data_IF_354738319372
#
_entry.id   IF_354738319372
#
_cell.length_a   1.000
_cell.length_b   1.000
_cell.length_c   1.000
_cell.angle_alpha   90.00
_cell.angle_beta   90.00
_cell.angle_gamma   90.00
#
_symmetry.space_group_name_H-M   'P 1'
#
loop_
_entity.id
_entity.type
_entity.pdbx_description
1 polymer ?
#
# COMPACT_ATOMS: atom_id res chain seq x y z
N UNK A 1 -18.37 -25.11 17.66
CA UNK A 1 -17.57 -23.64 16.89
C UNK A 1 -16.08 -24.06 16.88
N UNK A 2 -15.36 -24.87 16.49
CA UNK A 2 -14.19 -25.14 16.64
C UNK A 2 -13.30 -25.69 15.48
N UNK A 3 -14.26 -26.02 14.14
CA UNK A 3 -13.52 -26.58 12.85
C UNK A 3 -12.87 -25.13 12.10
N UNK A 4 -13.03 -23.85 12.03
CA UNK A 4 -13.01 -23.12 11.26
C UNK A 4 -11.73 -22.41 11.18
N UNK A 5 -10.75 -22.05 12.64
CA UNK A 5 -9.56 -21.94 12.48
C UNK A 5 -8.67 -23.15 12.15
N UNK A 6 -8.72 -24.31 12.31
CA UNK A 6 -7.54 -25.16 12.12
C UNK A 6 -6.95 -25.33 10.83
N UNK A 7 -7.81 -24.85 9.30
CA UNK A 7 -7.59 -25.01 8.27
C UNK A 7 -7.19 -23.28 7.93
N UNK A 8 -7.00 -22.40 8.57
CA UNK A 8 -6.35 -21.44 8.32
C UNK A 8 -4.74 -21.34 9.15
N UNK A 9 -4.50 -22.25 9.94
CA UNK A 9 -3.16 -22.59 10.56
C UNK A 9 -2.49 -23.24 9.59
N UNK A 10 -2.84 -24.24 9.44
CA UNK A 10 -2.80 -24.95 8.62
C UNK A 10 -1.94 -24.56 7.63
N UNK A 11 -3.06 -23.78 6.02
CA UNK A 11 -2.64 -22.96 5.82
C UNK A 11 -1.24 -22.37 5.69
N UNK A 12 -1.29 -21.65 6.68
CA UNK A 12 0.11 -20.29 7.03
C UNK A 12 0.89 -21.59 7.20
N UNK A 13 1.39 -22.90 8.15
CA UNK A 13 2.41 -23.20 8.33
C UNK A 13 2.66 -23.85 7.01
N UNK A 14 2.12 -24.23 5.85
CA UNK A 14 2.02 -24.75 5.09
C UNK A 14 2.88 -23.91 3.88
N UNK A 15 2.57 -22.71 3.80
CA UNK A 15 3.22 -21.70 2.87
C UNK A 15 4.30 -21.35 3.74
N UNK A 16 4.79 -20.72 4.78
CA UNK A 16 6.09 -20.62 5.62
C UNK A 16 7.19 -21.75 4.55
N UNK A 17 6.67 -23.22 5.24
CA UNK A 17 7.73 -24.56 4.80
C UNK A 17 8.10 -24.52 3.08
N UNK A 18 6.96 -23.89 2.06
CA UNK A 18 7.05 -23.80 0.89
C UNK A 18 7.79 -22.85 0.82
N UNK A 19 7.77 -21.64 0.86
CA UNK A 19 9.12 -20.50 0.80
C UNK A 19 10.64 -21.43 1.41
N UNK A 20 10.71 -22.09 2.76
CA UNK A 20 12.07 -22.09 2.63
C UNK A 20 12.35 -23.21 1.35
N UNK A 21 11.20 -24.30 1.35
CA UNK A 21 11.85 -25.41 0.04
C UNK A 21 12.34 -24.54 -1.07
N UNK A 22 11.71 -23.43 -1.50
CA UNK A 22 11.75 -22.90 -2.32
C UNK A 22 13.03 -22.25 -2.49
N UNK A 23 13.24 -21.36 -1.74
CA UNK A 23 15.11 -20.76 -1.29
C UNK A 23 15.89 -21.45 -1.25
N UNK A 24 15.75 -22.73 -0.59
CA UNK A 24 16.98 -24.06 -0.54
C UNK A 24 16.87 -24.15 -2.04
N UNK A 25 15.68 -24.68 -2.90
CA UNK A 25 16.15 -24.96 -4.15
C UNK A 25 16.58 -23.51 -5.16
N UNK A 26 16.70 -22.75 -4.70
CA UNK A 26 17.23 -21.61 -5.17
C UNK A 26 18.68 -21.74 -5.14
N UNK A 27 19.03 -21.21 -4.14
CA UNK A 27 20.49 -21.48 -3.10
C UNK A 27 21.17 -22.23 -4.09
N UNK A 28 21.06 -23.83 -3.93
CA UNK A 28 21.60 -24.70 -4.82
C UNK A 28 21.26 -24.39 -6.39
N UNK A 29 20.73 -24.00 -6.76
CA UNK A 29 20.65 -23.75 -8.12
C UNK A 29 21.87 -23.04 -8.84
N UNK A 30 22.42 -23.97 -10.04
CA UNK A 30 23.18 -23.37 -10.60
C UNK A 30 23.29 -21.93 -11.14
N UNK A 31 21.53 -21.95 -11.47
CA UNK A 31 20.64 -20.22 -12.31
C UNK A 31 19.46 -20.77 -11.88
N UNK A 32 19.42 -19.06 -11.08
CA UNK A 32 17.77 -18.76 -10.87
C UNK A 32 16.67 -18.77 -11.56
N UNK A 33 16.07 -19.82 -12.15
CA UNK A 33 15.46 -19.49 -13.14
C UNK A 33 13.98 -18.78 -13.19
N UNK A 34 13.06 -17.94 -14.45
CA UNK A 34 11.62 -17.32 -14.27
C UNK A 34 10.69 -18.13 -13.45
N UNK A 35 11.05 -19.64 -13.69
CA UNK A 35 10.06 -19.96 -12.76
C UNK A 35 10.43 -19.91 -11.22
N UNK A 36 11.27 -19.78 -10.72
CA UNK A 36 11.40 -19.46 -9.02
C UNK A 36 10.95 -18.09 -9.19
N UNK A 37 11.15 -17.47 -9.51
CA UNK A 37 10.61 -15.74 -9.52
C UNK A 37 9.49 -15.53 -9.58
N UNK A 38 8.95 -16.45 -10.60
CA UNK A 38 7.62 -16.79 -10.48
C UNK A 38 6.49 -17.47 -9.37
N UNK A 39 7.28 -18.25 -8.95
CA UNK A 39 6.64 -19.05 -7.44
C UNK A 39 6.43 -18.28 -6.49
N UNK A 40 8.10 -17.52 -6.38
CA UNK A 40 8.29 -17.17 -4.74
C UNK A 40 7.21 -15.76 -5.21
N UNK A 41 7.19 -14.88 -6.32
CA UNK A 41 6.41 -13.70 -6.40
C UNK A 41 4.91 -13.75 -5.83
N UNK A 42 4.01 -15.24 -6.40
CA UNK A 42 2.96 -15.85 -6.08
C UNK A 42 2.82 -16.04 -4.72
N UNK A 43 4.08 -16.80 -4.05
CA UNK A 43 3.86 -16.92 -2.34
C UNK A 43 3.73 -15.31 -1.71
N UNK A 44 4.74 -14.51 -1.80
CA UNK A 44 4.58 -13.18 -1.58
C UNK A 44 3.26 -12.44 -1.66
N UNK A 45 2.37 -12.85 -2.61
CA UNK A 45 1.16 -11.68 -3.51
C UNK A 45 0.06 -12.69 -2.44
N UNK A 46 0.48 -14.58 -2.31
CA UNK A 46 -0.51 -14.86 -1.30
C UNK A 46 -0.45 -14.52 0.37
N UNK A 47 0.73 -14.43 0.79
CA UNK A 47 1.20 -13.96 1.82
C UNK A 47 1.07 -12.80 2.27
N UNK A 48 0.65 -11.85 1.25
CA UNK A 48 0.29 -10.34 1.53
C UNK A 48 -0.77 -10.25 1.79
N UNK A 49 -1.67 -10.79 1.02
CA UNK A 49 -3.28 -10.93 0.77
C UNK A 49 -3.69 -11.46 2.29
N UNK A 50 -3.37 -12.73 2.38
CA UNK A 50 -3.49 -13.32 3.58
C UNK A 50 -3.42 -12.90 5.06
N UNK A 51 -2.05 -11.46 5.06
CA UNK A 51 -1.72 -11.46 6.48
C UNK A 51 -0.55 -12.58 7.27
N UNK A 52 -0.20 -13.18 6.14
CA UNK A 52 0.44 -13.89 6.75
C UNK A 52 2.61 -13.87 7.24
N UNK A 53 2.45 -13.07 8.42
CA UNK A 53 3.52 -12.65 8.64
C UNK A 53 4.65 -13.64 8.59
N UNK A 54 4.55 -14.78 9.44
CA UNK A 54 5.76 -16.01 8.84
C UNK A 54 6.32 -16.37 7.96
N UNK A 55 4.93 -16.50 6.96
CA UNK A 55 5.43 -16.69 5.20
C UNK A 55 6.76 -15.43 4.79
N UNK A 56 6.22 -14.60 5.15
CA UNK A 56 6.36 -13.26 4.33
C UNK A 56 8.20 -12.68 5.22
N UNK A 57 8.09 -12.85 6.86
CA UNK A 57 9.67 -12.52 7.20
C UNK A 57 10.80 -14.01 6.36
N UNK A 58 10.32 -15.28 6.68
CA UNK A 58 10.68 -16.21 5.97
C UNK A 58 11.26 -15.62 4.38
N UNK A 59 10.57 -15.43 3.76
CA UNK A 59 10.93 -15.16 2.33
C UNK A 59 12.29 -13.66 2.38
N UNK A 60 11.84 -12.65 3.45
CA UNK A 60 12.83 -12.08 3.40
C UNK A 60 14.30 -12.14 3.67
N UNK A 61 14.19 -12.73 4.68
CA UNK A 61 15.60 -13.84 5.58
C UNK A 61 16.05 -14.52 4.39
N UNK A 62 15.56 -15.08 3.39
CA UNK A 62 15.73 -16.02 2.58
C UNK A 62 15.86 -15.35 1.39
N UNK A 63 15.45 -14.13 1.14
CA UNK A 63 15.74 -12.98 -0.08
C UNK A 63 17.00 -12.63 0.30
N UNK A 64 17.22 -12.23 1.22
CA UNK A 64 18.36 -11.25 2.02
C UNK A 64 19.73 -12.21 1.84
N UNK A 65 19.46 -13.84 2.36
CA UNK A 65 20.76 -14.56 2.10
C UNK A 65 20.98 -15.10 0.94
N UNK A 66 20.26 -15.31 -0.13
CA UNK A 66 20.66 -14.94 -1.42
C UNK A 66 20.98 -14.26 -2.17
N UNK A 67 20.51 -12.70 -1.37
CA UNK A 67 21.59 -11.44 -2.35
C UNK A 67 22.55 -11.45 -1.37
N UNK A 68 23.12 -12.23 -0.97
CA UNK A 68 24.90 -12.04 -0.19
C UNK A 68 25.83 -13.09 -0.78
N UNK A 69 25.04 -13.63 -1.72
CA UNK A 69 25.74 -14.51 -2.73
C UNK A 69 26.23 -13.85 -3.90
N UNK A 70 25.55 -12.77 -4.48
CA UNK A 70 25.86 -11.29 -5.37
C UNK A 70 26.59 -10.25 -4.82
N UNK A 71 27.57 -10.00 -3.90
CA UNK A 71 28.17 -9.37 -3.52
C UNK A 71 29.55 -8.14 -4.27
N UNK A 72 29.98 -9.28 -5.22
CA UNK A 72 31.12 -8.81 -6.10
C UNK A 72 30.54 -8.63 -7.38
N UNK A 73 30.27 -7.12 -7.35
CA UNK A 73 29.37 -7.11 -8.23
C UNK A 73 29.86 -7.23 -9.62
N UNK A 74 31.52 -6.94 -9.83
CA UNK A 74 32.07 -6.83 -10.56
C UNK A 74 32.79 -7.89 -11.28
N UNK A 75 32.48 -8.77 -10.48
CA UNK A 75 32.61 -10.24 -11.33
C UNK A 75 31.62 -10.84 -11.83
N UNK A 76 30.17 -10.30 -11.58
CA UNK A 76 28.78 -11.24 -12.11
C UNK A 76 28.86 -10.49 -13.33
N UNK A 77 28.04 -11.71 -14.43
CA UNK A 77 28.09 -11.68 -15.89
C UNK A 77 26.35 -10.63 -15.82
N UNK A 78 25.92 -10.63 -17.03
CA UNK A 78 24.69 -9.89 -17.49
C UNK A 78 23.95 -10.55 -16.91
N UNK A 79 23.66 -12.06 -16.67
CA UNK A 79 22.07 -12.70 -16.21
C UNK A 79 22.34 -12.69 -14.43
N UNK A 80 23.17 -12.83 -13.80
CA UNK A 80 23.73 -13.07 -12.69
C UNK A 80 23.43 -11.59 -12.14
N UNK A 81 23.69 -10.01 -12.82
CA UNK A 81 23.58 -9.05 -12.34
C UNK A 81 21.78 -9.01 -12.32
N UNK A 82 21.34 -9.22 -13.31
CA UNK A 82 19.61 -9.10 -13.55
C UNK A 82 18.41 -10.59 -12.40
N UNK A 83 19.67 -11.47 -12.34
CA UNK A 83 19.16 -11.84 -10.92
C UNK A 83 19.29 -11.35 -9.85
N UNK A 84 19.92 -10.74 -9.31
CA UNK A 84 20.33 -9.81 -8.18
C UNK A 84 19.64 -8.76 -8.33
N UNK A 85 19.34 -7.96 -9.25
CA UNK A 85 18.43 -6.76 -9.20
C UNK A 85 16.95 -7.66 -9.27
N UNK A 86 16.46 -8.32 -9.22
CA UNK A 86 15.51 -9.35 -9.27
C UNK A 86 14.98 -9.30 -7.72
N UNK A 87 16.10 -10.22 -7.23
CA UNK A 87 16.05 -10.53 -5.92
C UNK A 87 16.00 -8.80 -4.68
N UNK A 88 17.30 -8.24 -5.11
CA UNK A 88 16.65 -6.87 -4.69
C UNK A 88 15.37 -6.25 -4.35
N UNK A 89 14.17 -6.12 -5.96
CA UNK A 89 13.19 -5.57 -6.19
C UNK A 89 12.41 -6.49 -5.50
N UNK A 90 12.15 -7.95 -5.34
CA UNK A 90 11.69 -8.64 -4.21
C UNK A 90 11.73 -8.43 -2.92
N UNK A 91 13.00 -8.47 -2.26
CA UNK A 91 12.79 -7.57 -0.65
C UNK A 91 11.98 -6.40 -0.76
N UNK A 92 12.55 -5.73 -1.63
CA UNK A 92 11.48 -3.87 -1.15
C UNK A 92 10.26 -4.53 -1.25
N UNK A 93 9.92 -5.10 -2.08
CA UNK A 93 8.29 -5.89 -2.36
C UNK A 93 7.91 -6.41 -0.84
N UNK A 94 8.63 -7.33 -0.27
CA UNK A 94 8.45 -8.45 1.24
C UNK A 94 8.54 -6.94 2.36
N UNK A 95 9.83 -6.19 1.92
CA UNK A 95 9.69 -5.04 2.97
C UNK A 95 8.57 -4.15 3.19
N UNK A 96 7.93 -3.59 2.18
CA UNK A 96 6.54 -2.56 2.16
C UNK A 96 5.24 -3.84 2.77
N UNK A 97 5.44 -4.85 2.36
CA UNK A 97 4.31 -5.90 2.51
C UNK A 97 4.29 -5.93 4.03
N UNK A 98 5.53 -6.21 4.49
CA UNK A 98 5.50 -6.69 6.00
C UNK A 98 5.37 -5.07 6.47
N UNK A 99 5.78 -4.08 6.57
CA UNK A 99 5.62 -3.25 6.87
C UNK A 99 3.85 -2.27 7.16
N UNK A 100 3.43 -2.98 6.09
CA UNK A 100 1.88 -2.59 5.73
C UNK A 100 0.46 -4.05 6.33
N UNK A 101 1.81 -5.55 6.54
CA UNK A 101 0.86 -6.16 7.64
C UNK A 101 0.08 -5.83 8.54
N UNK A 102 -1.05 -6.74 8.79
CA UNK A 102 -1.59 -5.91 10.00
C UNK A 102 -0.78 -6.48 11.02
N UNK A 103 0.69 -5.56 12.11
CA UNK A 103 0.94 -5.91 13.25
C UNK A 103 0.10 -6.72 13.93
N UNK A 104 0.21 -7.94 14.60
CA UNK A 104 -1.08 -8.89 15.51
C UNK A 104 -0.96 -7.99 16.67
N UNK A 105 -0.51 -6.94 16.69
CA UNK A 105 -1.21 -5.83 17.89
C UNK A 105 -2.76 -6.07 17.92
N UNK A 106 -3.02 -6.35 18.62
CA UNK A 106 -4.73 -6.82 18.83
C UNK A 106 -4.56 -5.08 19.63
N UNK A 107 -5.05 -3.88 19.32
CA UNK A 107 -5.33 -2.74 19.77
C UNK A 107 -6.10 -3.20 20.66
N UNK A 108 -6.31 -3.24 21.98
CA UNK A 108 -7.48 -3.68 22.86
C UNK A 108 -7.62 -1.94 23.33
N UNK A 109 -8.15 -1.34 22.43
CA UNK A 109 -8.52 -0.29 22.55
C UNK A 109 -9.70 0.10 23.65
N UNK A 110 -9.74 0.99 24.50
CA UNK A 110 -10.50 1.84 25.69
C UNK A 110 -11.86 2.26 24.65
N UNK A 111 -13.43 2.06 24.70
CA UNK A 111 -13.79 2.91 23.38
C UNK A 111 -14.16 4.00 24.06
N UNK A 112 -14.19 4.63 25.26
CA UNK A 112 -13.79 6.20 25.25
C UNK A 112 -12.43 6.68 25.65
N UNK A 113 -11.07 5.79 25.33
CA UNK A 113 -10.07 6.31 24.90
C UNK A 113 -10.01 6.83 24.17
N UNK A 114 -8.93 7.88 24.25
CA UNK A 114 -7.97 8.99 23.22
C UNK A 114 -8.04 8.07 21.55
N UNK A 115 -7.61 6.96 21.41
CA UNK A 115 -7.59 6.14 20.51
C UNK A 115 -8.52 5.86 19.63
N UNK A 116 -9.18 5.50 20.33
CA UNK A 116 -10.87 4.54 19.93
C UNK A 116 -11.80 5.94 19.46
N UNK A 117 -11.62 7.15 19.99
CA UNK A 117 -12.08 8.11 19.80
C UNK A 117 -11.76 8.71 17.79
N UNK A 118 -9.85 9.10 17.95
CA UNK A 118 -9.17 9.32 17.04
C UNK A 118 -9.87 8.16 15.70
N UNK A 119 -9.83 7.23 15.60
CA UNK A 119 -10.29 6.56 14.56
C UNK A 119 -11.41 6.27 14.32
N UNK A 120 -12.82 6.77 14.80
CA UNK A 120 -14.02 6.96 14.81
C UNK A 120 -14.63 8.46 14.29
N UNK A 121 -13.05 9.45 14.58
CA UNK A 121 -13.49 10.78 14.35
C UNK A 121 -12.55 10.62 12.76
N UNK A 122 -12.13 10.26 12.40
CA UNK A 122 -11.22 9.99 11.37
C UNK A 122 -12.40 9.17 10.33
N UNK A 123 -12.74 8.38 10.86
CA UNK A 123 -13.86 7.52 9.64
C UNK A 123 -14.71 8.27 9.56
N UNK A 124 -15.33 8.87 9.90
CA UNK A 124 -16.51 10.30 9.88
C UNK A 124 -15.94 11.29 8.96
N UNK A 125 -14.66 11.60 8.95
CA UNK A 125 -14.26 12.77 8.34
C UNK A 125 -12.62 12.36 8.20
N UNK A 126 -12.71 11.95 6.54
CA UNK A 126 -11.38 11.78 6.36
C UNK A 126 -10.49 13.03 6.09
N UNK A 127 -8.99 12.92 5.98
CA UNK A 127 -8.59 13.69 5.87
C UNK A 127 -8.14 14.88 7.04
N UNK A 128 -8.77 14.66 7.71
CA UNK A 128 -8.54 15.61 9.37
C UNK A 128 -7.43 15.78 9.34
N UNK A 129 -6.82 17.20 9.71
CA UNK A 129 -5.46 17.61 10.56
C UNK A 129 -5.47 17.36 11.81
N UNK A 130 -4.26 17.28 12.73
CA UNK A 130 -3.72 17.18 14.14
C UNK A 130 -4.67 18.41 14.74
N UNK A 131 -4.70 19.70 14.30
CA UNK A 131 -5.51 20.86 14.98
C UNK A 131 -7.04 20.53 15.01
N UNK A 132 -7.62 20.05 13.55
CA UNK A 132 -8.97 19.68 13.56
C UNK A 132 -9.37 18.46 14.38
N UNK A 133 -8.79 17.57 14.57
CA UNK A 133 -8.70 16.14 15.43
C UNK A 133 -8.51 17.17 16.84
N UNK A 134 -7.60 17.61 17.37
CA UNK A 134 -7.83 18.22 18.36
C UNK A 134 -8.92 19.42 19.11
N UNK A 135 -9.38 20.31 18.46
CA UNK A 135 -10.63 20.88 18.73
C UNK A 135 -11.74 19.39 18.66
N UNK A 136 -12.09 18.65 17.68
CA UNK A 136 -13.18 17.67 17.70
C UNK A 136 -13.12 17.51 18.74
N UNK A 137 -12.07 16.42 19.20
CA UNK A 137 -12.11 15.98 20.38
C UNK A 137 -11.80 16.39 21.95
N UNK A 138 -11.99 17.77 22.20
CA UNK A 138 -11.42 18.67 22.60
C UNK A 138 -10.24 18.24 23.34
N UNK A 139 -9.02 17.81 22.89
CA UNK A 139 -7.86 17.69 23.22
C UNK A 139 -6.98 18.41 22.46
N UNK A 140 -5.54 18.35 22.84
CA UNK A 140 -4.29 19.40 21.82
C UNK A 140 -3.88 18.27 21.17
N UNK A 141 -3.29 19.27 20.59
CA UNK A 141 -2.58 18.78 18.91
C UNK A 141 -1.11 17.56 19.63
N UNK A 142 -0.21 18.13 20.57
CA UNK A 142 0.77 17.10 20.99
C UNK A 142 -0.36 15.48 21.37
N UNK A 143 -0.92 15.54 22.12
CA UNK A 143 -1.92 14.39 22.32
C UNK A 143 -2.32 13.57 21.13
N UNK A 144 -3.09 14.68 20.29
CA UNK A 144 -3.35 13.81 18.53
C UNK A 144 -2.08 13.41 18.15
N UNK A 145 -1.13 14.32 17.60
CA UNK A 145 0.41 13.39 17.29
C UNK A 145 0.54 12.41 18.29
N UNK A 146 0.61 12.09 19.51
CA UNK A 146 1.33 10.61 20.19
C UNK A 146 0.48 9.65 20.15
N UNK A 147 -0.82 9.96 20.02
CA UNK A 147 -1.89 9.32 19.42
C UNK A 147 -1.85 8.79 17.99
N UNK A 148 -1.82 9.44 17.21
CA UNK A 148 -1.78 9.73 15.82
C UNK A 148 -0.44 8.65 15.63
N UNK A 149 0.89 8.52 16.11
CA UNK A 149 2.33 8.05 16.01
C UNK A 149 1.64 6.25 16.68
N UNK A 150 1.21 6.13 17.76
CA UNK A 150 0.63 5.22 18.23
C UNK A 150 -0.29 4.29 16.74
N UNK A 151 -1.17 4.38 16.68
CA UNK A 151 -2.31 4.24 15.54
C UNK A 151 -1.60 3.81 14.47
N UNK A 152 -0.26 4.84 13.63
CA UNK A 152 0.08 5.03 12.55
C UNK A 152 1.14 3.44 12.61
N UNK A 153 1.93 3.39 13.86
CA UNK A 153 2.81 2.23 13.81
C UNK A 153 1.88 0.89 14.18
N UNK A 154 0.46 0.83 14.38
CA UNK A 154 -0.36 -0.20 14.38
C UNK A 154 -0.70 -0.27 13.12
N UNK A 155 -0.53 0.64 12.09
CA UNK A 155 -1.14 0.08 10.54
C UNK A 155 -2.59 0.57 10.84
N UNK A 156 -3.30 1.33 11.56
CA UNK A 156 -4.82 1.38 11.26
C UNK A 156 -4.80 2.48 10.98
N UNK A 157 -3.82 3.61 10.70
CA UNK A 157 -4.45 4.96 10.20
C UNK A 157 -3.18 5.35 9.20
N UNK A 158 -2.85 6.05 8.24
CA UNK A 158 -2.21 6.78 7.29
C UNK A 158 -1.92 7.93 7.68
N UNK A 159 -1.30 8.99 7.15
CA UNK A 159 -0.48 10.27 7.03
C UNK A 159 -0.05 10.58 6.48
N UNK A 160 -0.87 11.88 4.96
CA UNK A 160 -0.79 12.31 4.27
C UNK A 160 0.26 13.77 4.54
N UNK A 161 1.01 14.39 4.06
CA UNK A 161 1.75 15.64 4.31
C UNK A 161 0.86 16.28 2.73
N UNK A 162 -0.14 17.52 3.61
CA UNK A 162 -0.45 18.51 2.73
C UNK A 162 -0.44 20.02 3.01
N UNK A 163 0.74 20.14 2.13
CA UNK A 163 1.64 21.74 2.58
C UNK A 163 2.33 21.63 3.95
N UNK A 164 1.76 22.30 5.03
CA UNK A 164 2.02 22.63 6.03
C UNK A 164 1.44 21.87 7.21
N UNK A 165 0.36 21.16 6.74
CA UNK A 165 -0.61 20.40 7.90
C UNK A 165 0.08 18.48 7.41
N UNK A 166 -0.38 17.86 8.69
CA UNK A 166 -1.18 16.34 8.45
C UNK A 166 -2.14 16.17 8.37
N UNK A 167 -2.84 15.29 7.35
CA UNK A 167 -4.03 15.03 6.93
C UNK A 167 -3.85 13.60 7.06
N UNK A 168 -4.96 12.75 8.12
CA UNK A 168 -4.98 11.65 8.52
C UNK A 168 -6.15 11.03 7.92
N UNK A 169 -6.04 9.88 7.92
CA UNK A 169 -7.33 9.09 7.23
C UNK A 169 -6.68 7.32 7.14
N UNK A 170 -8.34 6.84 7.42
CA UNK A 170 -7.94 5.12 8.02
C UNK A 170 -7.56 4.10 6.78
N UNK A 171 -6.48 3.60 7.27
CA UNK A 171 -6.20 2.48 6.38
C UNK A 171 -6.99 1.45 5.87
N UNK A 172 -7.42 0.72 5.07
CA UNK A 172 -8.38 -0.68 4.92
C UNK A 172 -8.37 -1.22 6.22
N UNK A 173 -7.49 -1.67 6.90
CA UNK A 173 -7.58 -2.33 8.28
C UNK A 173 -7.99 -1.32 9.62
N UNK A 174 -7.95 -0.04 9.29
CA UNK A 174 -8.06 0.66 10.24
C UNK A 174 -10.12 1.11 10.10
N UNK A 175 -10.50 0.52 9.20
CA UNK A 175 -11.92 0.14 8.74
C UNK A 175 -12.57 -1.19 9.40
N UNK A 176 -11.79 -2.03 8.40
CA UNK A 176 -12.26 -3.70 9.27
C UNK A 176 -11.99 -3.77 11.11
N UNK A 177 -11.40 -2.79 11.56
CA UNK A 177 -10.66 -2.70 12.90
C UNK A 177 -11.97 -2.08 13.65
N UNK A 178 -12.27 -0.86 13.10
CA UNK A 178 -13.74 0.00 13.58
C UNK A 178 -15.08 -0.99 13.27
N UNK A 179 -15.20 -1.67 12.50
CA UNK A 179 -16.27 -2.83 12.40
C UNK A 179 -16.20 -3.92 12.95
N UNK A 180 -14.99 -4.68 13.71
CA UNK A 180 -15.16 -6.03 14.29
C UNK A 180 -14.91 -5.55 15.73
N UNK A 181 -14.56 -3.94 16.14
CA UNK A 181 -14.19 -3.64 17.72
C UNK A 181 -15.18 -3.26 18.30
N UNK A 182 -16.22 -3.00 17.77
CA UNK A 182 -17.70 -2.57 18.34
C UNK A 182 -17.49 -1.04 18.73
N UNK A 183 -16.49 -0.08 18.28
CA UNK A 183 -16.20 1.12 18.72
C UNK A 183 -17.22 1.95 17.38
N UNK A 184 -18.08 1.25 16.33
CA UNK A 184 -18.71 2.37 16.03
C UNK A 184 -20.01 2.18 16.86
N UNK A 185 -20.58 3.49 17.20
CA UNK A 185 -21.56 3.43 18.34
C UNK A 185 -22.87 2.54 17.06
N UNK A 186 -23.57 1.29 17.80
CA UNK A 186 -24.39 0.51 17.17
C UNK A 186 -25.70 1.90 16.58
N UNK A 187 -25.71 1.43 15.22
CA UNK A 187 -26.58 2.69 14.42
C UNK A 187 -27.34 3.36 15.15
N UNK A 188 -27.59 4.43 15.23
CA UNK A 188 -29.08 5.38 15.87
C UNK A 188 -30.31 5.04 14.50
N UNK A 189 -30.62 3.73 15.18
CA UNK A 189 -31.96 3.48 14.03
C UNK A 189 -32.70 4.65 13.99
N UNK A 190 -32.67 5.67 13.52
CA UNK A 190 -33.70 6.42 13.51
C UNK A 190 -34.87 5.84 12.58
N UNK A 191 -35.98 5.93 13.36
CA UNK A 191 -37.51 4.96 12.82
C UNK A 191 -37.87 5.88 11.98
N UNK A 192 -38.99 5.17 11.57
CA UNK A 192 -39.89 6.07 10.49
C UNK A 192 -41.04 6.75 11.08
N UNK A 193 -41.13 8.18 10.43
CA UNK A 193 -41.95 8.89 10.39
C UNK A 193 -41.59 10.11 9.07
N UNK A 194 -42.32 9.65 8.03
CA UNK A 194 -43.44 10.16 7.85
C UNK A 194 -43.96 11.63 7.73
N UNK A 195 -43.87 11.99 6.97
CA UNK A 195 -45.19 13.08 6.17
C UNK A 195 -45.12 13.16 4.78
N UNK A 196 -45.79 12.76 4.22
CA UNK A 196 -45.77 13.45 2.68
C UNK A 196 -46.50 14.72 2.59
N UNK A 197 -46.09 15.89 2.15
CA UNK A 197 -47.08 17.05 1.23
C UNK A 197 -46.50 16.79 -0.11
N UNK A 198 -47.24 16.64 -0.76
CA UNK A 198 -47.70 17.13 -2.57
C UNK A 198 -48.52 17.89 -2.38
N UNK A 199 -48.22 19.46 -3.09
CA UNK A 199 -48.30 19.64 -4.52
C UNK A 199 -48.09 21.07 -4.64
N UNK A 200 -48.49 21.04 -6.20
CA UNK A 200 -49.09 22.19 -7.18
C UNK A 200 -47.65 23.42 -7.16
N UNK A 201 -46.89 23.12 -8.06
CA UNK A 201 -46.72 24.26 -9.15
C UNK A 201 -47.53 25.55 -9.81
N UNK A 202 -47.53 26.50 -10.89
CA UNK A 202 -46.39 26.07 -11.41
C UNK A 202 -46.00 27.73 -12.23
N UNK A 203 -44.48 27.48 -12.56
CA UNK A 203 -44.08 28.38 -14.33
C UNK A 203 -43.50 29.69 -14.10
N UNK A 204 -42.14 29.32 -14.61
CA UNK A 204 -41.39 29.80 -16.12
C UNK A 204 -40.55 29.27 -16.68
N UNK A 205 -40.37 29.29 -17.44
CA UNK A 205 -39.79 29.45 -19.21
C UNK A 205 -38.66 30.20 -18.95
N UNK A 206 -37.27 29.60 -19.21
CA UNK A 206 -36.03 30.39 -20.08
C UNK A 206 -35.17 29.21 -20.24
N UNK A 207 -35.39 28.44 -21.57
CA UNK A 207 -34.35 28.02 -22.38
C UNK A 207 -34.08 29.11 -23.24
N UNK A 208 -32.91 29.05 -24.39
CA UNK A 208 -31.49 28.09 -24.33
C UNK A 208 -30.24 28.64 -24.66
N UNK A 209 -29.69 27.91 -23.96
CA UNK A 209 -27.89 27.96 -24.67
C UNK A 209 -27.02 26.59 -24.74
N UNK A 210 -27.41 25.86 -25.94
CA UNK A 210 -26.02 25.01 -26.09
C UNK A 210 -25.42 25.90 -27.11
N UNK A 211 -24.08 25.03 -27.42
CA UNK A 211 -23.28 23.91 -27.25
C UNK A 211 -22.08 23.93 -27.02
N UNK A 212 -21.32 22.73 -26.24
CA UNK A 212 -20.24 22.26 -27.09
C UNK A 212 -20.07 20.55 -26.63
N UNK A 213 -19.73 20.14 -27.36
CA UNK A 213 -19.67 18.63 -27.15
C UNK A 213 -18.13 18.71 -26.68
N UNK A 214 -17.47 17.81 -25.87
CA UNK A 214 -16.08 17.69 -25.32
C UNK A 214 -15.73 15.95 -24.67
N UNK A 215 -15.83 14.84 -26.07
CA UNK A 215 -15.00 13.79 -26.13
C UNK A 215 -14.45 13.32 -25.05
N UNK A 216 -15.12 11.94 -24.08
CA UNK A 216 -14.42 10.89 -23.84
C UNK A 216 -13.13 11.04 -23.65
N UNK A 217 -12.35 10.89 -22.96
CA UNK A 217 -10.70 10.51 -23.09
C UNK A 217 -10.35 9.50 -22.38
N UNK A 218 -10.07 8.23 -22.57
CA UNK A 218 -9.64 6.97 -22.23
C UNK A 218 -8.26 6.92 -21.67
N UNK A 219 -8.02 6.44 -20.45
CA UNK A 219 -6.67 6.67 -19.88
C UNK A 219 -5.11 6.32 -20.62
N UNK A 220 -5.67 5.66 -21.54
CA UNK A 220 -4.06 4.59 -22.14
C UNK A 220 -3.41 5.49 -23.13
N UNK A 221 -3.12 6.69 -22.90
CA UNK A 221 -2.27 7.33 -24.20
C UNK A 221 -0.97 7.50 -23.55
N UNK A 222 -0.30 7.11 -23.99
CA UNK A 222 1.03 6.90 -23.88
C UNK A 222 1.88 8.03 -24.36
N UNK A 223 2.59 9.23 -24.15
CA UNK A 223 3.17 10.34 -24.45
C UNK A 223 4.38 9.72 -25.52
N UNK A 224 4.26 9.56 -26.40
CA UNK A 224 5.89 9.41 -27.40
C UNK A 224 6.65 10.07 -27.45
N UNK A 225 7.95 10.00 -26.82
CA UNK A 225 9.24 10.74 -26.37
C UNK A 225 9.35 10.96 -28.03
N UNK A 226 9.60 12.42 -27.87
CA UNK A 226 10.57 13.13 -29.19
C UNK A 226 12.08 12.93 -29.28
N UNK A 227 13.04 12.29 -29.69
CA UNK A 227 13.65 12.31 -29.79
C UNK A 227 14.70 13.27 -29.69
N UNK A 228 15.32 13.67 -28.40
CA UNK A 228 16.38 14.44 -28.46
C UNK A 228 17.48 14.36 -28.86
N UNK A 229 17.66 15.68 -29.94
CA UNK A 229 18.79 16.46 -30.74
C UNK A 229 20.38 15.68 -29.78
N UNK A 230 21.38 14.53 -30.42
CA UNK A 230 22.34 14.30 -29.86
C UNK A 230 23.42 15.39 -29.99
N UNK A 231 24.13 14.71 -29.16
CA UNK A 231 25.10 15.86 -29.07
C UNK A 231 26.41 16.25 -30.18
N UNK A 232 27.09 17.14 -30.49
CA UNK A 232 27.92 17.03 -31.44
C UNK A 232 29.08 16.72 -31.04
N UNK A 233 29.61 15.54 -32.60
CA UNK A 233 31.04 14.62 -32.44
C UNK A 233 32.39 15.64 -32.35
N UNK A 234 33.01 15.51 -31.99
CA UNK A 234 34.31 16.54 -32.28
C UNK A 234 35.12 15.94 -33.15
N UNK A 235 35.35 17.25 -33.99
CA UNK A 235 36.09 17.19 -35.29
C UNK A 235 37.43 16.78 -35.34
N UNK A 236 38.09 15.93 -35.99
CA UNK A 236 39.38 15.18 -36.16
C UNK A 236 39.90 16.43 -36.62
N UNK A 237 40.94 16.47 -36.33
CA UNK A 237 42.08 17.71 -36.78
C UNK A 237 42.76 17.15 -38.40
N UNK A 238 42.64 17.76 -39.61
CA UNK A 238 43.19 17.56 -40.88
C UNK A 238 44.92 17.15 -40.69
N UNK A 239 45.46 15.56 -41.39
CA UNK A 239 46.55 15.37 -41.05
C UNK A 239 47.12 15.85 -42.10
N UNK A 240 48.97 16.12 -42.13
CA UNK A 240 49.24 16.29 -43.20
C UNK A 240 49.98 15.58 -43.94
N UNK A 241 49.93 16.30 -44.88
CA UNK A 241 50.17 16.16 -46.65
C UNK A 241 51.77 15.24 -47.14
N UNK A 242 51.76 13.90 -47.44
CA UNK A 242 52.81 13.46 -48.11
C UNK A 242 52.95 13.95 -49.44
N UNK A 243 53.62 14.07 -50.06
CA UNK A 243 53.88 14.73 -51.28
C UNK A 243 53.70 15.43 -52.01
#
# INVERSE_FOLDING_TARGET
>A
MSALNDSATDSVHNRRTEVRRLIDAMEHAKVISDGHFSALGMLITDASLSADEPALVECQDGLQWLHRHYLDIDALDAPQREQRGRILGLIDVVHWALKRLPSGLQLALQPEGHAARFLVAVSRRPGMSNRQLATELGTDETEISRVGRKLLSAGVVWRRKEWRHNAWDLTPRGRQYLETSGLLPAGTETGPEADAVADAGPGRRAEPARPAETATRSPDGVPRRRPASGPARPQEPPRPARG
#
